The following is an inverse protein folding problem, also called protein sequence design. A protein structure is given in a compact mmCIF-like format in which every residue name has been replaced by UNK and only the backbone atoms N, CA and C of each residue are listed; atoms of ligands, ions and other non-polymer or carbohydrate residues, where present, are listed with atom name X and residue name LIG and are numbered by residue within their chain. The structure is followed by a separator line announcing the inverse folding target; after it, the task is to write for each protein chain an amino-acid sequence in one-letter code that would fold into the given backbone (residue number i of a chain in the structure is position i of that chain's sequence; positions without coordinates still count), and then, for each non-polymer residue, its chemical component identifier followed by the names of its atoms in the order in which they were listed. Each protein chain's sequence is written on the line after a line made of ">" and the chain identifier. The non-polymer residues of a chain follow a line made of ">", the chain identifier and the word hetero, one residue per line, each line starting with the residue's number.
data_IF_354803682302
#
_entry.id   IF_354803682302
#
_cell.length_a   1.000
_cell.length_b   1.000
_cell.length_c   1.000
_cell.angle_alpha   90.00
_cell.angle_beta   90.00
_cell.angle_gamma   90.00
#
_symmetry.space_group_name_H-M   'P 1'
#
loop_
_entity.id
_entity.type
_entity.pdbx_description
1 polymer ?
#
# COMPACT_ATOMS: atom_id res chain seq x y z
N UNK A 1 -43.79 -22.98 -2.84
CA UNK A 1 -43.30 -21.35 -2.89
C UNK A 1 -42.16 -21.25 -2.02
N UNK A 2 -40.75 -21.19 -2.55
CA UNK A 2 -39.66 -21.66 -2.25
C UNK A 2 -39.13 -19.79 -2.19
N UNK A 3 -39.10 -19.53 -1.12
CA UNK A 3 -39.03 -18.16 -0.75
C UNK A 3 -37.19 -17.83 -1.15
N UNK A 4 -37.34 -16.90 -2.23
CA UNK A 4 -36.09 -16.56 -3.21
C UNK A 4 -35.33 -15.11 -1.91
N UNK A 5 -34.51 -15.63 -1.25
CA UNK A 5 -33.72 -14.89 -0.07
C UNK A 5 -33.24 -13.57 -1.20
N UNK A 6 -33.65 -12.26 -0.97
CA UNK A 6 -33.05 -11.20 -1.74
C UNK A 6 -31.37 -11.55 -1.93
N UNK A 7 -31.22 -11.19 -3.02
CA UNK A 7 -29.47 -11.33 -3.38
C UNK A 7 -29.01 -10.67 -2.61
N UNK A 8 -27.74 -11.11 -2.39
CA UNK A 8 -26.53 -10.20 -1.84
C UNK A 8 -25.82 -9.44 -3.19
N UNK A 9 -26.51 -8.67 -3.88
CA UNK A 9 -26.05 -7.55 -4.91
C UNK A 9 -24.84 -6.54 -4.12
N UNK A 10 -25.02 -6.40 -2.81
CA UNK A 10 -24.15 -5.69 -2.23
C UNK A 10 -22.57 -6.07 -1.73
N UNK A 11 -22.95 -7.24 -1.68
CA UNK A 11 -21.52 -8.25 -1.08
C UNK A 11 -20.36 -8.07 -1.61
N UNK A 12 -20.31 -8.38 -3.28
CA UNK A 12 -18.98 -8.20 -3.67
C UNK A 12 -18.77 -6.55 -3.75
N UNK A 13 -19.12 -5.77 -3.90
CA UNK A 13 -18.77 -4.35 -3.89
C UNK A 13 -17.86 -4.09 -2.66
N UNK A 14 -18.68 -4.45 -1.44
CA UNK A 14 -18.37 -3.89 -0.41
C UNK A 14 -16.73 -5.24 0.17
N UNK A 15 -17.42 -6.16 -0.73
CA UNK A 15 -15.59 -7.11 -0.21
C UNK A 15 -14.44 -6.47 -0.84
N UNK A 16 -14.63 -6.08 -2.26
CA UNK A 16 -14.09 -5.17 -2.53
C UNK A 16 -13.51 -4.10 -1.86
N UNK A 17 -14.33 -2.96 -1.62
CA UNK A 17 -14.34 -2.06 -0.67
C UNK A 17 -13.21 -2.69 0.49
N UNK A 18 -13.47 -3.70 1.00
CA UNK A 18 -12.76 -3.91 2.16
C UNK A 18 -11.13 -4.36 1.69
N UNK A 19 -11.07 -4.90 0.59
CA UNK A 19 -9.95 -5.39 -0.12
C UNK A 19 -9.18 -4.03 -0.06
N UNK A 20 -9.49 -3.56 -0.95
CA UNK A 20 -9.08 -1.80 -0.46
C UNK A 20 -8.52 -0.64 0.48
N UNK A 21 -9.00 -1.26 1.58
CA UNK A 21 -8.27 -0.97 2.56
C UNK A 21 -7.22 -1.75 3.01
N UNK A 22 -6.36 -3.05 2.13
CA UNK A 22 -5.21 -3.87 2.61
C UNK A 22 -4.58 -3.08 1.86
N UNK A 23 -3.39 -3.07 2.11
CA UNK A 23 -2.05 -1.86 1.58
C UNK A 23 -1.38 -3.20 1.47
N UNK A 24 -0.36 -3.24 -0.01
CA UNK A 24 1.32 -3.64 -0.10
C UNK A 24 2.21 -3.44 0.93
N UNK A 25 2.75 -3.33 2.16
CA UNK A 25 3.64 -2.77 2.67
C UNK A 25 4.34 -2.39 2.18
N UNK A 26 5.54 -2.37 0.96
CA UNK A 26 6.60 -2.11 0.58
C UNK A 26 6.03 -0.39 -0.67
N UNK A 27 4.56 -0.90 -1.21
CA UNK A 27 4.66 0.08 -2.50
C UNK A 27 3.50 1.35 -1.67
N UNK A 28 3.11 0.82 -0.66
CA UNK A 28 2.00 1.72 0.05
C UNK A 28 1.20 1.88 -0.82
N UNK A 29 0.26 1.07 -1.12
CA UNK A 29 -0.79 0.85 -2.36
C UNK A 29 -2.15 0.03 -1.93
N UNK A 30 -2.93 -0.46 -1.88
CA UNK A 30 -3.68 -1.00 -1.96
C UNK A 30 -3.83 -2.20 -3.19
N UNK A 31 -4.17 -3.38 -2.56
CA UNK A 31 -3.50 -4.35 -3.50
C UNK A 31 -4.65 -4.61 -4.87
N UNK A 32 -5.95 -3.86 -4.20
CA UNK A 32 -6.58 -3.43 -5.31
C UNK A 32 -6.14 -3.04 -6.32
N UNK A 33 -5.70 -1.49 -5.97
CA UNK A 33 -5.13 -0.62 -7.06
C UNK A 33 -3.79 -1.13 -7.79
N UNK A 34 -2.84 -2.17 -7.48
CA UNK A 34 -2.02 -2.58 -7.91
C UNK A 34 -1.98 -4.16 -8.70
N UNK A 35 -3.43 -4.58 -8.69
CA UNK A 35 -3.85 -5.28 -9.33
C UNK A 35 -3.68 -6.71 -9.04
N UNK A 36 -3.50 -6.58 -7.66
CA UNK A 36 -3.18 -8.25 -7.07
C UNK A 36 -4.45 -8.69 -6.31
N UNK A 37 -5.25 -8.11 -6.67
CA UNK A 37 -6.75 -9.04 -6.05
C UNK A 37 -6.82 -9.63 -7.98
N UNK A 38 -6.73 -10.94 -7.88
CA UNK A 38 -6.65 -11.68 -8.89
C UNK A 38 -8.52 -11.94 -9.54
N UNK A 39 -9.46 -12.38 -8.18
CA UNK A 39 -10.55 -12.70 -8.29
C UNK A 39 -11.17 -12.62 -7.14
N UNK A 40 -12.88 -12.66 -7.12
CA UNK A 40 -13.57 -12.23 -5.92
C UNK A 40 -15.11 -13.06 -6.24
N UNK A 41 -15.19 -13.98 -5.50
CA UNK A 41 -16.43 -14.82 -5.89
C UNK A 41 -17.21 -14.66 -4.34
N UNK A 42 -18.14 -14.79 -4.30
CA UNK A 42 -19.09 -14.75 -3.70
C UNK A 42 -20.44 -15.53 -3.65
N UNK A 43 -20.40 -16.64 -2.99
CA UNK A 43 -21.43 -17.51 -2.59
C UNK A 43 -22.56 -17.71 -1.61
N UNK A 44 -23.36 -17.41 -1.81
CA UNK A 44 -24.66 -16.63 -0.67
C UNK A 44 -23.49 -15.70 0.65
N UNK A 45 -23.06 -16.42 1.76
CA UNK A 45 -22.67 -15.91 2.73
C UNK A 45 -21.00 -16.39 2.61
N UNK A 46 -20.61 -17.08 1.93
CA UNK A 46 -18.98 -17.34 1.75
C UNK A 46 -18.50 -16.28 0.88
N UNK A 47 -17.25 -16.09 1.07
CA UNK A 47 -16.65 -15.32 0.46
C UNK A 47 -14.88 -15.92 -0.20
N UNK A 48 -14.89 -16.34 -1.48
CA UNK A 48 -13.38 -16.77 -1.80
C UNK A 48 -12.44 -15.67 -2.67
N UNK A 49 -11.82 -15.34 -2.22
CA UNK A 49 -10.17 -14.16 -2.50
C UNK A 49 -9.17 -15.54 -3.30
N UNK A 50 -8.73 -14.62 -4.74
CA UNK A 50 -7.40 -15.09 -4.58
C UNK A 50 -6.42 -13.91 -5.12
N UNK A 51 -5.38 -14.36 -4.70
CA UNK A 51 -4.42 -12.97 -4.59
C UNK A 51 -3.54 -13.63 -5.69
N UNK A 52 -2.42 -13.01 -6.25
CA UNK A 52 -1.59 -12.74 -7.70
C UNK A 52 -0.42 -11.64 -7.23
N UNK A 53 0.78 -12.23 -6.93
CA UNK A 53 1.48 -11.39 -6.85
C UNK A 53 2.57 -11.38 -8.26
N UNK A 54 3.22 -10.22 -8.51
CA UNK A 54 4.19 -9.48 -9.73
C UNK A 54 5.46 -10.55 -10.37
N UNK A 55 5.87 -11.39 -8.76
CA UNK A 55 7.04 -12.45 -8.91
C UNK A 55 6.69 -13.72 -8.52
N UNK A 56 7.01 -14.51 -8.10
CA UNK A 56 6.95 -16.23 -7.61
C UNK A 56 7.72 -15.82 -6.12
N UNK A 57 8.50 -15.08 -6.13
CA UNK A 57 9.56 -15.00 -4.79
C UNK A 57 9.74 -13.18 -3.99
N UNK A 58 8.45 -12.81 -4.14
CA UNK A 58 7.79 -11.89 -3.51
C UNK A 58 8.30 -12.23 -2.26
N UNK A 59 8.60 -11.44 -1.26
CA UNK A 59 9.11 -11.84 0.05
C UNK A 59 7.81 -12.49 0.93
N UNK A 60 8.21 -13.91 2.08
CA UNK A 60 7.23 -14.55 2.24
C UNK A 60 6.59 -13.84 3.41
N UNK A 61 6.98 -13.12 3.97
CA UNK A 61 6.44 -11.90 5.09
C UNK A 61 5.36 -11.17 4.61
N UNK A 62 6.03 -10.52 3.41
CA UNK A 62 4.94 -9.62 2.34
C UNK A 62 3.43 -10.27 2.33
N UNK A 63 4.19 -11.37 1.57
CA UNK A 63 2.84 -12.39 1.00
C UNK A 63 1.94 -12.80 2.13
N UNK A 64 2.21 -12.99 2.96
CA UNK A 64 1.45 -13.50 4.13
C UNK A 64 0.58 -12.31 4.75
N UNK A 65 1.40 -11.68 5.33
CA UNK A 65 0.89 -10.15 6.06
C UNK A 65 -0.45 -9.57 4.74
N UNK A 66 -0.24 -9.53 3.26
CA UNK A 66 -1.31 -9.28 2.25
C UNK A 66 -2.35 -10.26 2.60
N UNK A 67 -2.01 -11.33 2.56
CA UNK A 67 -3.11 -12.74 2.45
C UNK A 67 -3.76 -12.62 3.82
N UNK A 68 -3.07 -12.04 5.26
CA UNK A 68 -3.87 -12.44 6.29
C UNK A 68 -4.90 -11.14 6.81
N UNK A 69 -3.91 -9.75 6.31
CA UNK A 69 -5.03 -8.53 6.41
C UNK A 69 -6.32 -8.99 5.35
N UNK A 70 -6.20 -9.54 3.96
CA UNK A 70 -7.21 -9.76 2.90
C UNK A 70 -7.87 -10.60 3.33
N UNK A 71 -8.00 -11.38 4.48
CA UNK A 71 -9.01 -11.88 5.40
C UNK A 71 -9.68 -11.89 6.31
N UNK A 72 -9.08 -10.83 7.23
CA UNK A 72 -9.22 -10.29 8.11
C UNK A 72 -10.03 -9.28 7.73
N UNK A 73 -9.88 -8.09 6.40
CA UNK A 73 -10.74 -7.11 5.96
C UNK A 73 -11.42 -7.98 5.50
N UNK A 74 -12.03 -8.94 4.68
CA UNK A 74 -13.18 -9.64 4.19
C UNK A 74 -14.33 -10.55 5.60
N UNK A 75 -13.57 -10.83 6.20
CA UNK A 75 -14.37 -11.16 7.78
C UNK A 75 -14.51 -10.32 8.16
N UNK A 76 -14.53 -9.18 7.91
CA UNK A 76 -15.20 -7.87 8.82
C UNK A 76 -16.61 -7.11 8.31
N UNK A 77 -16.65 -7.72 6.88
CA UNK A 77 -17.77 -7.39 5.93
C UNK A 77 -19.13 -8.25 6.62
N UNK A 78 -20.21 -7.16 6.71
CA UNK A 78 -20.84 -7.48 7.51
C UNK A 78 -22.28 -8.54 6.49
N UNK A 79 -22.38 -9.51 7.39
CA UNK A 79 -22.87 -11.03 6.11
C UNK A 79 -22.14 -12.01 5.71
N UNK A 80 -20.64 -11.68 5.65
CA UNK A 80 -19.79 -12.65 5.54
C UNK A 80 -20.07 -13.41 6.81
N UNK A 81 -19.56 -14.99 6.79
CA UNK A 81 -19.62 -16.02 7.57
C UNK A 81 -18.78 -16.65 7.47
N UNK A 82 -17.66 -16.91 6.22
CA UNK A 82 -16.99 -17.96 5.59
C UNK A 82 -15.93 -16.91 4.36
N UNK A 83 -14.63 -17.17 4.62
CA UNK A 83 -13.69 -16.59 4.00
C UNK A 83 -12.59 -17.57 3.95
N UNK A 84 -12.03 -17.06 2.51
CA UNK A 84 -10.95 -18.23 1.96
C UNK A 84 -10.60 -17.12 1.00
N UNK A 85 -8.78 -17.15 1.58
CA UNK A 85 -8.30 -16.26 0.48
C UNK A 85 -6.98 -17.15 0.45
N UNK A 86 -6.64 -17.19 -0.87
CA UNK A 86 -5.41 -18.07 -1.39
C UNK A 86 -4.72 -17.30 -2.33
N UNK A 87 -3.32 -17.48 -2.15
CA UNK A 87 -2.18 -16.62 -2.82
C UNK A 87 -1.64 -17.75 -3.81
N UNK A 88 -2.28 -17.48 -5.06
CA UNK A 88 -2.13 -17.69 -6.62
C UNK A 88 -0.19 -17.81 -7.07
N UNK A 89 0.20 -18.89 -7.83
CA UNK A 89 1.65 -18.61 -7.85
C UNK A 89 2.88 -18.50 -7.58
N UNK A 90 3.01 -18.46 -6.12
CA UNK A 90 3.95 -18.06 -5.52
C UNK A 90 4.56 -19.20 -4.89
N UNK A 91 6.18 -19.34 -4.81
CA UNK A 91 7.19 -19.96 -4.72
C UNK A 91 5.98 -20.47 -2.62
N UNK A 92 5.75 -20.42 -2.13
CA UNK A 92 5.39 -20.72 -0.58
C UNK A 92 3.67 -20.32 -0.86
N UNK A 93 3.31 -20.60 -1.54
CA UNK A 93 1.62 -20.58 -1.78
C UNK A 93 1.10 -21.63 -0.73
N UNK A 94 1.80 -23.36 -1.14
CA UNK A 94 0.94 -24.17 -0.66
C UNK A 94 0.79 -24.05 0.75
N UNK A 95 2.75 -23.14 1.49
CA UNK A 95 2.75 -23.17 2.57
C UNK A 95 1.86 -22.43 3.60
N UNK A 96 1.54 -21.10 2.42
CA UNK A 96 0.74 -19.56 2.97
C UNK A 96 -0.51 -20.36 3.45
N UNK A 97 -1.52 -20.66 2.34
CA UNK A 97 -2.79 -21.22 2.03
C UNK A 97 -2.82 -22.22 2.97
N UNK A 98 -2.35 -23.20 3.45
CA UNK A 98 -2.39 -24.48 4.23
C UNK A 98 -2.70 -23.96 5.50
N UNK A 99 -1.40 -22.75 6.21
CA UNK A 99 -1.18 -22.05 7.24
C UNK A 99 -2.36 -21.17 7.44
N UNK A 100 -2.84 -20.52 6.80
CA UNK A 100 -4.24 -19.42 6.61
C UNK A 100 -5.38 -21.12 7.16
N UNK A 101 -5.56 -21.58 6.46
CA UNK A 101 -7.02 -22.34 6.46
C UNK A 101 -6.84 -23.42 7.94
N UNK A 102 -5.75 -23.43 8.45
CA UNK A 102 -5.54 -23.85 9.79
C UNK A 102 -5.73 -23.07 11.18
N UNK A 103 -5.34 -21.98 10.34
CA UNK A 103 -5.05 -20.54 11.62
C UNK A 103 -4.16 -20.66 12.64
N UNK A 104 -2.81 -20.83 11.97
CA UNK A 104 -1.65 -21.37 12.60
C UNK A 104 -1.17 -20.02 12.70
N UNK A 105 -0.82 -18.82 12.26
CA UNK A 105 -0.41 -17.50 12.46
C UNK A 105 0.75 -17.74 11.42
N UNK A 106 1.86 -16.25 11.43
CA UNK A 106 2.55 -16.06 10.56
C UNK A 106 3.97 -17.55 11.33
N UNK A 107 4.50 -17.47 12.92
CA UNK A 107 5.14 -18.36 13.02
C UNK A 107 4.52 -20.06 13.28
N UNK A 108 3.77 -20.05 13.32
CA UNK A 108 2.81 -21.92 13.23
C UNK A 108 3.22 -21.99 11.74
N UNK A 109 3.02 -21.00 10.89
CA UNK A 109 3.16 -21.34 9.47
C UNK A 109 4.84 -21.79 9.10
N UNK A 110 5.57 -20.68 9.17
CA UNK A 110 7.14 -20.87 9.02
C UNK A 110 7.77 -21.02 9.97
N UNK A 111 7.58 -21.50 11.10
CA UNK A 111 8.34 -22.13 12.33
C UNK A 111 9.82 -21.12 12.85
N UNK A 112 10.73 -21.87 12.50
CA UNK A 112 11.98 -21.04 12.69
C UNK A 112 12.49 -20.36 12.30
N UNK A 113 11.67 -20.40 10.91
CA UNK A 113 11.84 -19.31 9.60
C UNK A 113 11.55 -17.46 9.98
N UNK A 114 10.59 -18.03 10.83
CA UNK A 114 10.03 -16.84 11.49
C UNK A 114 10.72 -15.61 12.52
N UNK A 115 11.16 -15.31 12.37
CA UNK A 115 12.49 -14.67 13.51
C UNK A 115 12.41 -13.47 14.08
N UNK A 116 11.41 -12.64 12.46
CA UNK A 116 10.78 -11.48 12.90
C UNK A 116 9.42 -11.21 13.34
N UNK A 117 9.20 -10.33 14.10
CA UNK A 117 7.88 -10.31 14.12
C UNK A 117 7.09 -9.26 13.37
N UNK A 118 5.98 -9.65 12.51
CA UNK A 118 5.32 -8.90 11.90
C UNK A 118 5.10 -7.55 12.13
N UNK A 119 4.70 -7.04 13.62
CA UNK A 119 4.46 -5.72 14.16
C UNK A 119 5.67 -4.97 13.94
N UNK A 120 6.89 -5.41 13.80
CA UNK A 120 7.95 -4.64 13.54
C UNK A 120 8.64 -4.40 12.25
N UNK A 121 8.08 -5.08 11.22
CA UNK A 121 8.23 -5.37 9.95
C UNK A 121 6.90 -4.03 9.15
N UNK A 122 5.66 -4.41 9.95
CA UNK A 122 5.08 -3.03 9.64
C UNK A 122 4.80 -1.98 10.15
N UNK A 123 5.74 -1.53 11.53
CA UNK A 123 5.50 -0.42 11.79
C UNK A 123 6.99 -0.05 11.06
N UNK A 124 7.93 -0.78 10.19
CA UNK A 124 8.68 -0.12 9.51
C UNK A 124 8.60 0.63 8.56
N UNK A 125 7.41 -0.47 7.28
CA UNK A 125 7.47 0.00 6.22
C UNK A 125 6.14 1.14 6.56
N UNK A 126 4.98 1.19 7.40
CA UNK A 126 4.33 2.25 7.76
C UNK A 126 5.11 3.47 8.26
N UNK A 127 6.18 3.94 8.66
CA UNK A 127 7.72 4.68 8.87
C UNK A 127 7.86 5.19 7.56
N UNK A 128 8.63 3.95 6.26
CA UNK A 128 8.35 4.44 5.01
C UNK A 128 7.48 5.75 4.58
N UNK A 129 6.28 4.84 4.60
CA UNK A 129 5.27 5.19 4.08
C UNK A 129 4.82 6.87 4.30
N UNK A 130 4.59 7.06 5.78
CA UNK A 130 4.68 8.22 6.22
C UNK A 130 6.10 9.18 5.70
N UNK A 131 7.45 8.99 5.91
CA UNK A 131 8.25 9.51 5.19
C UNK A 131 7.75 9.97 3.66
N UNK A 132 7.36 9.14 3.01
CA UNK A 132 7.06 9.30 1.59
C UNK A 132 5.79 10.28 1.34
N UNK A 133 5.25 10.22 2.09
CA UNK A 133 3.79 10.95 1.75
C UNK A 133 3.90 12.49 2.37
N UNK A 134 4.89 12.40 3.20
CA UNK A 134 5.37 14.10 4.11
C UNK A 134 6.12 15.17 2.93
N UNK A 135 7.26 14.36 2.47
CA UNK A 135 7.88 14.29 1.02
C UNK A 135 6.96 14.80 -0.61
N UNK A 136 6.06 14.07 -0.41
CA UNK A 136 4.80 14.44 -1.51
C UNK A 136 4.02 15.24 -1.33
N UNK A 137 3.79 16.08 0.44
CA UNK A 137 3.00 16.73 0.42
C UNK A 137 3.97 18.01 0.66
N UNK A 138 5.12 17.92 1.31
CA UNK A 138 5.86 19.31 1.39
C UNK A 138 6.08 19.62 -0.60
N UNK A 139 6.25 18.77 -1.09
CA UNK A 139 6.84 18.85 -2.68
C UNK A 139 6.04 19.48 -3.41
N UNK A 140 4.66 19.35 -3.08
CA UNK A 140 3.18 19.75 -3.96
C UNK A 140 3.41 21.08 -3.41
N UNK A 141 3.55 21.74 -2.06
CA UNK A 141 3.48 22.55 -1.68
C UNK A 141 4.79 23.89 -2.15
N UNK A 142 6.16 23.43 -2.40
CA UNK A 142 7.15 24.17 -2.73
C UNK A 142 6.94 23.85 -4.59
N UNK A 143 6.14 23.67 -5.34
CA UNK A 143 6.15 23.71 -6.53
C UNK A 143 5.17 25.41 -7.07
N UNK A 144 4.35 24.96 -5.91
CA UNK A 144 3.54 26.26 -6.13
C UNK A 144 4.16 27.47 -4.87
N UNK A 145 5.26 27.61 -4.28
CA UNK A 145 5.18 28.72 -3.53
C UNK A 145 6.71 27.83 -3.04
N UNK A 146 8.11 28.30 -4.13
CA UNK A 146 9.50 27.73 -3.66
C UNK A 146 10.10 28.44 -2.46
N UNK A 147 9.31 29.81 -2.06
CA UNK A 147 10.40 30.47 -0.99
C UNK A 147 9.59 29.53 0.34
N UNK A 148 8.88 29.12 0.84
CA UNK A 148 8.09 28.81 1.98
C UNK A 148 9.73 28.03 2.95
N UNK A 149 9.72 28.17 3.45
CA UNK A 149 10.32 27.66 5.25
C UNK A 149 10.02 26.36 5.96
N UNK A 150 10.67 25.20 4.91
CA UNK A 150 9.96 23.80 5.45
C UNK A 150 10.15 23.26 7.02
N UNK A 151 10.86 24.31 7.40
CA UNK A 151 11.34 23.71 8.91
C UNK A 151 10.10 24.63 9.66
N UNK A 152 9.74 25.80 9.42
CA UNK A 152 8.80 26.14 10.36
C UNK A 152 7.04 25.69 9.78
N UNK A 153 6.89 25.31 8.88
CA UNK A 153 5.25 24.65 8.34
C UNK A 153 4.45 23.37 9.25
N UNK A 154 3.58 23.98 9.37
CA UNK A 154 2.34 23.09 10.40
C UNK A 154 1.43 22.51 9.45
N UNK A 155 0.98 21.63 9.83
CA UNK A 155 -0.23 20.83 9.06
C UNK A 155 -1.12 21.82 8.31
N UNK A 156 -1.43 22.65 9.38
CA UNK A 156 -2.97 23.91 9.11
C UNK A 156 -1.89 24.43 7.43
N UNK A 157 -0.47 25.18 7.15
CA UNK A 157 -0.42 25.19 5.89
C UNK A 157 -0.97 24.57 4.67
N UNK A 158 -0.93 23.46 4.98
CA UNK A 158 -1.02 22.43 3.24
C UNK A 158 -2.49 22.30 3.24
N UNK A 159 -2.36 22.48 1.61
CA UNK A 159 -3.74 22.53 1.06
C UNK A 159 -4.87 21.84 1.80
N UNK A 160 -6.29 21.99 2.25
CA UNK A 160 -7.03 20.88 3.09
C UNK A 160 -7.58 20.77 1.63
N UNK A 161 -8.09 19.15 1.95
CA UNK A 161 -8.72 18.48 0.74
C UNK A 161 -7.83 17.70 -0.71
N UNK A 162 -6.65 18.22 -0.68
CA UNK A 162 -5.78 17.31 -1.56
C UNK A 162 -4.92 16.57 -1.22
N UNK A 163 -5.04 15.65 -2.11
CA UNK A 163 -4.74 14.13 -2.04
C UNK A 163 -3.80 13.56 -1.25
N UNK A 164 -2.56 14.44 -1.70
CA UNK A 164 -1.14 14.44 -0.79
C UNK A 164 -0.98 14.98 0.68
N UNK A 165 -1.81 15.54 0.91
CA UNK A 165 -2.37 16.27 2.18
C UNK A 165 -3.34 15.23 3.18
N UNK A 166 -4.02 14.79 2.57
CA UNK A 166 -5.12 13.33 2.91
C UNK A 166 -4.41 12.16 3.19
N UNK A 167 -3.41 11.85 2.32
CA UNK A 167 -2.18 10.90 2.34
C UNK A 167 -1.43 10.76 3.74
N UNK A 168 -0.89 12.17 3.88
CA UNK A 168 -0.30 12.13 4.83
C UNK A 168 -0.77 12.45 6.32
N UNK A 169 -1.88 12.97 6.38
CA UNK A 169 -2.96 12.54 7.47
C UNK A 169 -3.04 11.22 8.05
N UNK A 170 -3.39 10.65 6.82
CA UNK A 170 -4.02 9.48 7.35
C UNK A 170 -2.45 8.25 7.70
N UNK A 171 -1.52 8.44 7.41
CA UNK A 171 0.06 7.72 7.70
C UNK A 171 -0.03 8.09 9.11
N UNK A 172 -0.03 9.49 9.53
CA UNK A 172 0.05 10.10 10.78
C UNK A 172 -1.04 9.29 12.03
N UNK A 173 -2.26 9.43 11.72
CA UNK A 173 -2.95 8.53 12.13
C UNK A 173 -2.74 7.23 12.88
N UNK A 174 -2.31 6.54 11.52
CA UNK A 174 -1.76 4.86 11.41
C UNK A 174 -0.66 4.41 12.71
N UNK A 175 0.52 5.55 12.56
CA UNK A 175 1.15 5.79 13.75
C UNK A 175 1.17 6.71 14.98
N UNK A 176 0.00 6.89 15.22
CA UNK A 176 0.04 7.67 16.19
C UNK A 176 0.42 9.26 16.48
N UNK A 177 1.26 9.75 15.18
CA UNK A 177 1.37 10.56 15.56
C UNK A 177 0.31 12.22 15.49
N UNK A 178 0.82 13.54 15.96
CA UNK A 178 -0.33 14.60 16.15
C UNK A 178 -0.56 15.06 14.79
N UNK A 179 -2.23 14.91 14.24
CA UNK A 179 -2.89 15.51 13.28
C UNK A 179 -3.11 16.88 13.25
N UNK A 180 -3.32 17.54 14.12
CA UNK A 180 -4.07 18.69 14.34
C UNK A 180 -2.91 20.26 13.66
N UNK A 181 -3.85 21.26 13.73
CA UNK A 181 -3.11 21.69 12.69
C UNK A 181 -2.21 22.58 12.95
N UNK A 182 -1.83 22.46 13.76
CA UNK A 182 -0.05 23.85 14.69
C UNK A 182 0.71 22.24 14.87
N UNK A 183 0.36 20.97 14.43
CA UNK A 183 1.53 19.94 14.43
C UNK A 183 2.57 19.94 13.07
N UNK A 184 4.00 20.22 13.48
CA UNK A 184 5.16 20.31 12.14
C UNK A 184 4.71 19.18 11.26
N UNK A 185 4.81 19.75 9.99
CA UNK A 185 5.03 18.78 8.59
C UNK A 185 6.27 17.94 8.73
N UNK A 186 7.04 18.80 8.57
CA UNK A 186 8.71 17.85 8.68
C UNK A 186 8.87 17.43 9.95
N UNK A 187 9.06 15.94 10.33
CA UNK A 187 8.92 15.47 11.64
C UNK A 187 10.14 14.01 11.72
N UNK A 188 10.92 13.95 12.59
CA UNK A 188 11.23 12.30 12.74
C UNK A 188 10.30 11.61 13.11
N UNK A 189 10.53 10.83 13.00
CA UNK A 189 9.96 9.37 13.32
C UNK A 189 9.13 9.08 14.15
N UNK A 190 9.32 9.88 15.66
CA UNK A 190 8.55 9.63 16.63
C UNK A 190 7.46 11.41 16.99
N UNK A 191 7.67 12.21 15.89
CA UNK A 191 6.86 12.96 15.60
C UNK A 191 7.28 14.49 15.97
N UNK A 192 9.05 14.35 16.76
CA UNK A 192 9.56 15.72 16.69
C UNK A 192 10.16 16.44 15.74
N UNK A 193 10.04 17.60 15.85
CA UNK A 193 10.43 18.68 14.79
C UNK A 193 12.09 18.98 14.99
N UNK A 194 12.43 18.52 13.56
CA UNK A 194 14.15 18.62 13.21
C UNK A 194 14.76 20.07 13.73
N UNK A 195 15.87 20.15 13.75
CA UNK A 195 16.50 21.21 13.72
C UNK A 195 16.37 21.94 12.54
N UNK A 196 16.19 23.18 12.32
CA UNK A 196 15.63 23.79 11.26
C UNK A 196 16.91 23.91 10.04
N UNK A 197 18.35 24.10 10.45
CA UNK A 197 19.78 23.56 9.95
C UNK A 197 19.79 22.10 9.46
N UNK A 198 18.77 20.96 9.41
CA UNK A 198 18.84 19.47 9.23
C UNK A 198 17.91 19.46 7.98
N UNK A 199 16.64 20.25 8.11
CA UNK A 199 15.42 20.29 7.17
C UNK A 199 15.95 20.08 5.97
N UNK A 200 16.84 20.74 5.33
CA UNK A 200 17.11 20.54 3.88
C UNK A 200 17.56 18.98 3.80
N UNK A 201 18.57 18.90 4.72
CA UNK A 201 19.05 17.16 4.51
C UNK A 201 17.63 16.49 4.74
N UNK A 202 17.07 16.33 5.59
CA UNK A 202 16.25 15.39 6.16
C UNK A 202 15.26 15.77 4.55
N UNK A 203 14.64 16.42 4.41
CA UNK A 203 13.73 16.40 3.23
C UNK A 203 14.35 15.63 1.97
N UNK A 204 15.56 15.88 1.53
CA UNK A 204 16.45 15.17 0.56
C UNK A 204 16.55 13.44 0.96
N UNK A 205 16.39 13.29 2.18
CA UNK A 205 16.35 11.69 2.72
C UNK A 205 14.91 11.40 2.40
N UNK A 206 14.32 12.13 2.56
CA UNK A 206 12.65 11.59 2.53
C UNK A 206 12.12 11.50 1.04
N UNK A 207 12.64 12.69 0.12
CA UNK A 207 12.79 11.96 -0.99
C UNK A 207 13.38 10.94 -2.21
N UNK A 208 14.78 10.65 -1.26
CA UNK A 208 15.07 9.03 -1.44
C UNK A 208 14.47 8.17 -1.18
N UNK A 209 13.31 7.94 -0.01
CA UNK A 209 12.74 7.26 0.78
C UNK A 209 11.30 7.02 -0.56
N UNK A 210 10.74 8.22 -1.20
CA UNK A 210 9.57 8.43 -1.75
C UNK A 210 9.85 7.46 -3.38
N UNK A 211 11.12 7.95 -4.03
CA UNK A 211 11.65 7.24 -5.12
C UNK A 211 11.75 6.15 -5.18
N UNK A 212 12.60 5.49 -3.95
CA UNK A 212 12.37 4.06 -3.97
C UNK A 212 10.92 3.52 -3.77
N UNK A 213 9.87 3.88 -2.76
CA UNK A 213 8.62 3.46 -2.69
C UNK A 213 7.78 3.52 -4.24
N UNK A 214 7.92 4.48 -4.95
CA UNK A 214 7.78 4.76 -6.27
C UNK A 214 7.75 3.89 -7.58
N UNK A 215 9.29 3.35 -7.44
CA UNK A 215 10.29 2.81 -8.18
C UNK A 215 9.49 1.32 -7.96
N UNK A 216 9.78 0.97 -7.12
CA UNK A 216 9.10 -0.32 -6.45
C UNK A 216 7.73 -0.86 -6.87
N UNK A 217 6.69 0.46 -6.98
CA UNK A 217 5.24 -0.15 -6.84
C UNK A 217 5.17 0.54 -8.94
N UNK A 218 6.17 0.91 -9.61
CA UNK A 218 6.32 1.03 -11.15
C UNK A 218 6.93 -0.11 -11.68
N UNK A 219 7.91 -0.87 -10.69
CA UNK A 219 8.29 -2.17 -11.10
C UNK A 219 7.51 -3.41 -10.80
N UNK A 220 6.70 -3.28 -9.83
CA UNK A 220 5.84 -4.60 -9.70
C UNK A 220 4.52 -4.42 -10.38
N UNK A 221 4.15 -3.24 -11.19
CA UNK A 221 2.94 -2.94 -11.35
C UNK A 221 3.53 -3.93 -13.03
N UNK A 222 4.59 -3.36 -13.54
CA UNK A 222 5.33 -4.03 -15.00
C UNK A 222 5.50 -5.13 -14.98
N UNK A 223 6.38 -5.79 -13.55
CA UNK A 223 6.11 -7.47 -14.08
C UNK A 223 4.95 -8.18 -13.69
N UNK A 224 4.11 -7.42 -13.12
CA UNK A 224 2.68 -8.25 -13.12
C UNK A 224 2.14 -8.22 -14.54
N UNK A 225 2.25 -7.23 -15.09
CA UNK A 225 1.61 -7.22 -16.45
C UNK A 225 2.22 -8.21 -16.87
N UNK A 226 3.23 -8.33 -16.90
CA UNK A 226 3.98 -9.63 -18.03
C UNK A 226 3.97 -10.77 -17.82
N UNK A 227 3.41 -11.13 -16.43
CA UNK A 227 4.07 -12.26 -15.59
C UNK A 227 2.39 -12.79 -16.09
N UNK A 228 1.01 -11.84 -16.13
CA UNK A 228 -0.58 -12.00 -16.70
C UNK A 228 -0.68 -11.39 -17.15
N UNK A 229 -0.96 -11.57 -18.69
CA UNK A 229 -1.34 -10.81 -19.60
C UNK A 229 -2.84 -10.42 -19.28
N UNK A 230 -2.47 -8.75 -19.69
CA UNK A 230 -4.73 -8.69 -19.37
C UNK A 230 -4.26 -7.94 -17.89
N UNK A 231 -3.76 -8.08 -16.70
CA UNK A 231 -3.68 -7.53 -15.32
C UNK A 231 -3.37 -5.99 -15.40
N UNK A 232 -3.05 -5.43 -16.42
CA UNK A 232 -2.96 -3.81 -16.09
C UNK A 232 -4.41 -3.83 -16.50
N UNK A 233 -5.37 -4.17 -16.56
CA UNK A 233 -6.64 -3.82 -16.62
C UNK A 233 -7.43 -3.40 -15.19
N UNK A 234 -6.76 -4.28 -14.36
CA UNK A 234 -6.93 -4.47 -13.07
C UNK A 234 -5.87 -3.45 -11.84
N UNK A 235 -5.23 -2.85 -12.65
CA UNK A 235 -4.43 -1.56 -12.43
C UNK A 235 -5.27 0.06 -12.08
N UNK A 236 -5.23 0.53 -10.99
CA UNK A 236 -5.28 1.62 -11.18
C UNK A 236 -4.14 2.62 -10.87
N UNK A 237 -4.22 3.35 -11.87
CA UNK A 237 -2.93 4.83 -11.49
C UNK A 237 -2.89 5.17 -10.66
N UNK A 238 -1.61 5.94 -9.94
CA UNK A 238 -1.56 6.80 -8.95
C UNK A 238 -2.52 7.66 -9.47
N UNK A 239 -2.84 9.07 -9.03
CA UNK A 239 -3.38 10.19 -8.74
C UNK A 239 -1.68 11.22 -9.01
N UNK A 240 -0.77 10.70 -8.54
CA UNK A 240 0.46 11.44 -9.00
C UNK A 240 1.27 11.11 -9.91
N UNK A 241 0.78 10.16 -10.49
CA UNK A 241 1.64 9.42 -11.69
C UNK A 241 1.49 10.30 -13.13
N UNK A 242 2.55 11.08 -13.10
CA UNK A 242 3.07 11.62 -14.19
C UNK A 242 4.07 10.25 -15.45
N UNK A 243 3.11 10.46 -16.46
CA UNK A 243 3.80 9.20 -17.45
C UNK A 243 5.21 9.75 -17.69
N UNK A 244 6.14 8.82 -17.15
CA UNK A 244 7.66 8.83 -17.39
C UNK A 244 7.74 9.85 -18.44
N UNK A 245 8.41 10.77 -19.27
CA UNK A 245 8.45 11.07 -19.80
C UNK A 245 9.51 10.63 -20.65
N UNK A 246 9.23 9.77 -22.31
CA UNK A 246 9.87 8.93 -22.83
C UNK A 246 11.09 9.26 -23.17
N UNK A 247 12.44 8.77 -22.86
CA UNK A 247 14.23 9.23 -22.81
C UNK A 247 14.03 9.28 -24.30
N UNK A 248 13.75 10.24 -25.03
CA UNK A 248 14.47 10.55 -26.45
C UNK A 248 15.84 10.69 -26.51
N UNK A 249 16.01 9.43 -26.74
CA UNK A 249 17.56 8.72 -27.44
C UNK A 249 17.68 9.97 -28.25
N UNK A 250 18.29 10.49 -28.62
CA UNK A 250 18.82 11.31 -29.48
C UNK A 250 19.85 10.63 -30.07
N UNK A 251 19.70 10.05 -31.44
CA UNK A 251 20.60 9.05 -32.37
C UNK A 251 21.88 10.26 -32.73
N UNK A 252 22.53 10.31 -32.12
CA UNK A 252 23.83 11.24 -32.84
C UNK A 252 24.30 10.84 -33.73
N UNK A 253 23.87 11.87 -34.65
CA UNK A 253 24.42 11.55 -36.10
C UNK A 253 26.08 11.59 -35.98
N UNK A 254 26.99 10.61 -35.88
CA UNK A 254 28.00 11.41 -36.22
C UNK A 254 28.72 11.45 -37.27
N UNK A 255 29.22 12.53 -37.81
CA UNK A 255 29.62 12.60 -39.00
C UNK A 255 30.65 11.98 -39.90
#
# INVERSE_FOLDING_TARGET
>A
MTAVLPGLTGTEAEVRAALGTVVDPELDEPITDVGFVRSVSVEGRAVEVHLRLPTSFCAPNFAWLMVSDAHDAVSAVPGVESVVVELDDHHDSDLINRGMAAGLGYRGTFGHEAEESLDELRATFQRKAHTAAMERALTALLRTDPTVDVAALTLGDLPAGEHTTDALLRRRATLGLPVDDAAPVLVHDDGTRPDPAQAEMMLRRARSVRISVDGNAHFCRGLLATRYPGAEADQTPRPDDRPLLPLSVSKGTHP
#
